data_IF_622632409401
#
_entry.id   IF_622632409401
#
_cell.length_a   1.000
_cell.length_b   1.000
_cell.length_c   1.000
_cell.angle_alpha   90.00
_cell.angle_beta   90.00
_cell.angle_gamma   90.00
#
_symmetry.space_group_name_H-M   'P 1'
#
loop_
_entity.id
_entity.type
_entity.pdbx_description
1 polymer ?
#
# COMPACT_ATOMS: atom_id res chain seq x y z
N UNK A 1 24.66 28.82 58.09
CA UNK A 1 24.33 27.74 57.51
C UNK A 1 23.92 26.89 58.42
N UNK A 2 22.71 26.26 58.63
CA UNK A 2 22.31 25.38 59.79
C UNK A 2 23.04 24.09 59.10
N UNK A 3 23.98 23.21 59.39
CA UNK A 3 24.50 22.12 58.91
C UNK A 3 23.38 20.78 59.11
N UNK A 4 22.21 21.01 60.02
CA UNK A 4 21.43 20.49 60.07
C UNK A 4 20.22 20.10 58.86
N UNK A 5 20.61 21.43 58.13
CA UNK A 5 19.50 22.06 57.00
C UNK A 5 20.03 21.41 55.72
N UNK A 6 21.61 21.73 55.68
CA UNK A 6 22.46 21.34 54.52
C UNK A 6 22.38 19.78 54.12
N UNK A 7 22.85 19.13 55.45
CA UNK A 7 22.38 17.40 55.33
C UNK A 7 20.92 17.23 54.59
N UNK A 8 19.81 17.82 55.42
CA UNK A 8 18.84 17.04 55.00
C UNK A 8 18.77 17.35 53.47
N UNK A 9 19.13 18.84 52.74
CA UNK A 9 19.01 18.97 51.54
C UNK A 9 19.84 18.16 50.71
N UNK A 10 20.76 17.68 51.38
CA UNK A 10 22.14 16.99 50.26
C UNK A 10 21.14 15.59 49.97
N UNK A 11 20.71 15.16 50.98
CA UNK A 11 19.80 13.71 51.00
C UNK A 11 19.03 13.57 50.41
N UNK A 12 17.98 14.66 50.10
CA UNK A 12 16.57 14.91 49.44
C UNK A 12 17.37 14.86 47.79
N UNK A 13 18.27 15.46 47.39
CA UNK A 13 18.83 16.13 45.98
C UNK A 13 19.47 15.11 45.73
N UNK A 14 20.46 13.78 46.53
CA UNK A 14 20.66 12.91 46.21
C UNK A 14 19.60 11.47 46.29
N UNK A 15 18.57 11.90 46.74
CA UNK A 15 17.16 10.72 46.86
C UNK A 15 16.36 10.83 45.28
N UNK A 16 16.51 12.45 44.90
CA UNK A 16 15.45 12.94 43.72
C UNK A 16 16.44 12.02 42.93
N UNK A 17 17.58 12.58 42.76
CA UNK A 17 18.62 12.05 41.69
C UNK A 17 18.66 10.89 41.33
N UNK A 18 18.89 9.59 42.68
CA UNK A 18 18.87 8.06 41.92
C UNK A 18 17.53 7.34 42.17
N UNK A 19 16.22 8.35 42.24
CA UNK A 19 15.26 8.02 42.25
C UNK A 19 14.52 8.07 40.47
N UNK A 20 14.95 9.63 40.04
CA UNK A 20 14.75 9.85 38.71
C UNK A 20 15.89 8.11 37.91
N UNK A 21 17.11 8.84 38.40
CA UNK A 21 17.71 7.90 37.67
C UNK A 21 17.38 6.22 37.50
N UNK A 22 17.07 5.71 38.82
CA UNK A 22 16.23 4.25 39.08
C UNK A 22 14.69 4.21 38.47
N UNK A 23 14.16 5.40 38.19
CA UNK A 23 12.85 5.35 37.29
C UNK A 23 13.21 5.32 35.64
N UNK A 24 14.28 6.07 35.70
CA UNK A 24 14.72 6.51 33.99
C UNK A 24 14.83 4.96 33.37
N UNK A 25 15.90 4.02 34.73
CA UNK A 25 16.29 2.62 34.03
C UNK A 25 15.31 1.50 34.16
N UNK A 26 14.17 1.55 35.16
CA UNK A 26 13.40 0.60 35.03
C UNK A 26 12.08 0.94 33.66
N UNK A 27 11.94 2.20 33.30
CA UNK A 27 11.20 1.65 32.02
C UNK A 27 11.82 2.01 30.98
N UNK A 28 13.26 1.23 30.89
CA UNK A 28 13.48 0.60 29.36
C UNK A 28 14.22 1.86 28.55
N UNK A 29 14.37 2.50 29.07
CA UNK A 29 14.61 3.97 28.18
C UNK A 29 16.04 3.35 27.35
N UNK A 30 15.74 3.15 26.09
CA UNK A 30 16.82 3.00 25.06
C UNK A 30 16.81 4.22 24.07
N UNK A 31 18.03 4.96 24.00
CA UNK A 31 17.90 5.84 22.72
C UNK A 31 17.44 5.45 21.45
N UNK A 32 16.63 5.96 20.60
CA UNK A 32 16.21 5.47 19.33
C UNK A 32 18.38 5.73 18.70
N UNK A 33 17.83 4.81 17.40
CA UNK A 33 19.03 4.92 16.42
C UNK A 33 18.48 5.04 15.34
N UNK A 34 19.38 6.09 14.73
CA UNK A 34 18.97 6.33 13.55
C UNK A 34 20.02 5.10 12.37
N UNK A 35 19.76 5.29 11.34
CA UNK A 35 20.00 4.24 9.56
C UNK A 35 21.57 4.09 10.40
N UNK A 36 22.49 5.16 10.55
CA UNK A 36 23.79 4.83 10.67
C UNK A 36 24.22 3.69 11.83
N UNK A 37 23.33 3.97 12.71
CA UNK A 37 23.97 2.99 13.92
C UNK A 37 22.84 1.56 14.22
N UNK A 38 21.82 1.91 13.63
CA UNK A 38 20.79 0.61 13.46
C UNK A 38 21.00 -0.21 12.03
N UNK A 39 21.68 0.13 11.27
CA UNK A 39 21.24 -0.58 10.11
C UNK A 39 20.29 -0.09 9.30
N UNK A 40 19.70 -0.37 8.04
CA UNK A 40 18.43 -0.18 7.42
C UNK A 40 19.17 -0.14 5.55
N UNK A 41 18.03 0.81 5.11
CA UNK A 41 17.47 0.98 3.65
C UNK A 41 17.74 2.21 3.07
N UNK A 42 18.28 2.56 2.26
CA UNK A 42 17.78 3.53 1.16
C UNK A 42 17.43 3.53 -0.04
N UNK A 43 16.87 4.43 -0.56
CA UNK A 43 16.18 4.72 -2.10
C UNK A 43 15.74 5.67 -2.36
N UNK A 44 17.00 6.04 -3.71
CA UNK A 44 16.60 6.88 -4.18
C UNK A 44 15.39 7.06 -5.48
N UNK A 45 14.04 7.65 -5.07
CA UNK A 45 13.35 8.09 -6.57
C UNK A 45 13.64 9.15 -7.17
N UNK A 46 13.01 8.73 -8.26
CA UNK A 46 13.36 9.72 -9.24
C UNK A 46 11.90 10.34 -9.76
N UNK A 47 11.11 11.39 -10.08
CA UNK A 47 10.11 11.91 -10.70
C UNK A 47 10.28 12.20 -12.08
N UNK A 48 9.34 12.20 -13.18
CA UNK A 48 9.47 12.72 -14.38
C UNK A 48 9.93 14.00 -14.83
N UNK A 49 10.43 14.12 -15.90
CA UNK A 49 10.86 15.57 -16.15
C UNK A 49 9.63 16.25 -15.81
N UNK A 50 9.72 17.86 -15.32
CA UNK A 50 8.80 18.62 -15.09
C UNK A 50 7.63 18.18 -14.40
N UNK A 51 7.62 16.83 -13.27
CA UNK A 51 7.19 17.28 -11.98
C UNK A 51 7.36 18.64 -11.35
N UNK A 52 6.27 19.41 -10.33
CA UNK A 52 6.55 20.25 -9.75
C UNK A 52 6.76 20.14 -8.23
N UNK A 53 7.30 20.58 -7.66
CA UNK A 53 7.87 20.72 -6.27
C UNK A 53 6.53 20.56 -4.99
N UNK A 54 5.09 20.64 -5.79
CA UNK A 54 3.88 20.43 -4.63
C UNK A 54 3.86 19.12 -5.06
N UNK A 55 3.30 18.96 -6.08
CA UNK A 55 3.52 17.10 -6.18
C UNK A 55 4.82 16.40 -5.69
N UNK A 56 5.83 16.88 -5.46
CA UNK A 56 6.57 16.09 -4.98
C UNK A 56 6.57 15.61 -3.67
N UNK A 57 6.38 17.09 -2.72
CA UNK A 57 5.76 17.24 -1.21
C UNK A 57 4.88 16.20 -1.02
N UNK A 58 3.76 16.21 -1.74
CA UNK A 58 2.29 15.71 -2.10
C UNK A 58 3.04 13.51 -1.68
N UNK A 59 3.62 13.32 -2.52
CA UNK A 59 4.18 12.24 -3.23
C UNK A 59 5.17 11.39 -2.15
N UNK A 60 5.57 12.34 -1.34
CA UNK A 60 7.01 12.43 -0.34
C UNK A 60 6.21 12.00 1.20
N UNK A 61 4.74 13.12 1.61
CA UNK A 61 4.27 12.64 2.27
C UNK A 61 2.67 11.14 2.55
N UNK A 62 3.11 11.30 0.75
CA UNK A 62 1.99 9.55 0.86
C UNK A 62 2.34 8.59 1.56
N UNK A 63 4.13 8.90 0.61
CA UNK A 63 5.00 7.44 1.10
C UNK A 63 5.26 7.34 2.25
N UNK A 64 5.22 8.48 3.28
CA UNK A 64 5.56 8.65 4.86
C UNK A 64 4.49 7.76 5.40
N UNK A 65 2.72 8.05 5.10
CA UNK A 65 1.89 7.18 5.64
C UNK A 65 2.11 6.33 5.14
N UNK A 66 1.92 5.88 3.94
CA UNK A 66 2.33 4.11 3.73
C UNK A 66 2.97 3.56 4.28
N UNK A 67 4.37 4.01 4.72
CA UNK A 67 5.36 3.07 5.01
C UNK A 67 5.23 3.37 6.65
N UNK A 68 4.54 4.09 7.01
CA UNK A 68 4.82 4.24 8.98
C UNK A 68 3.85 3.07 9.17
N UNK A 69 2.44 3.00 8.30
CA UNK A 69 1.17 1.72 8.61
C UNK A 69 2.04 0.50 8.13
N UNK A 70 3.15 0.25 7.53
CA UNK A 70 3.81 -1.26 7.05
C UNK A 70 3.83 -2.28 8.58
N UNK A 71 4.42 -1.30 9.50
CA UNK A 71 4.84 -2.11 10.56
C UNK A 71 6.09 -2.40 10.42
N UNK A 72 6.72 -2.09 11.51
CA UNK A 72 8.02 -2.31 11.25
C UNK A 72 9.05 -1.75 11.27
N UNK A 73 8.97 0.08 10.59
CA UNK A 73 9.50 0.66 10.29
C UNK A 73 9.46 1.91 11.44
N UNK A 74 10.37 2.21 12.07
CA UNK A 74 10.40 3.40 13.24
C UNK A 74 11.11 4.44 12.62
N UNK A 75 10.27 5.43 12.19
CA UNK A 75 10.68 6.80 11.83
C UNK A 75 10.82 6.85 10.12
N UNK A 76 10.18 6.36 9.36
CA UNK A 76 11.18 6.57 8.46
C UNK A 76 11.62 7.93 7.66
N UNK A 77 12.86 8.13 7.39
CA UNK A 77 12.97 9.72 6.74
C UNK A 77 12.75 9.77 5.52
N UNK A 78 11.53 10.39 5.01
CA UNK A 78 11.37 10.55 3.60
C UNK A 78 11.49 12.27 3.26
N UNK A 79 12.29 12.49 2.58
CA UNK A 79 12.42 14.16 2.18
C UNK A 79 13.27 14.04 0.75
N UNK A 80 12.34 15.22 0.34
CA UNK A 80 12.51 15.86 -1.38
C UNK A 80 13.94 16.56 -1.39
N UNK A 81 14.34 15.76 -2.52
CA UNK A 81 16.25 16.05 -2.99
C UNK A 81 16.52 16.47 -4.34
N UNK A 82 16.86 17.74 -3.76
CA UNK A 82 17.18 18.52 -5.57
C UNK A 82 15.53 19.09 -5.91
N UNK A 83 15.58 18.29 -7.75
CA UNK A 83 14.20 19.55 -8.10
C UNK A 83 13.71 17.81 -8.46
N UNK A 84 14.02 16.90 -8.65
CA UNK A 84 12.84 15.73 -8.78
C UNK A 84 13.05 14.19 -8.25
N UNK A 85 13.95 14.44 -7.39
CA UNK A 85 14.32 13.26 -6.46
C UNK A 85 13.43 13.35 -4.79
N UNK A 86 13.49 11.64 -4.54
CA UNK A 86 12.64 11.43 -2.77
C UNK A 86 14.03 10.67 -2.26
N UNK A 87 14.30 10.74 -1.66
CA UNK A 87 15.06 9.99 -0.81
C UNK A 87 14.49 9.65 0.73
N UNK A 88 13.82 8.16 0.56
CA UNK A 88 13.55 7.22 1.50
C UNK A 88 14.40 6.77 2.40
N UNK A 89 14.47 6.48 3.46
CA UNK A 89 15.55 6.09 4.48
C UNK A 89 14.39 5.23 5.70
N UNK A 90 14.94 4.37 4.76
CA UNK A 90 14.22 3.00 6.69
C UNK A 90 15.10 2.52 7.52
N UNK A 91 15.35 2.93 8.47
CA UNK A 91 16.06 2.17 9.57
C UNK A 91 15.60 0.81 9.99
N UNK A 92 15.97 0.17 10.44
CA UNK A 92 15.22 -0.92 10.90
C UNK A 92 14.65 -2.20 10.05
N UNK A 93 14.60 -1.81 8.94
CA UNK A 93 14.01 -2.92 7.97
C UNK A 93 14.19 -4.40 7.84
N UNK A 94 13.63 -5.07 8.38
CA UNK A 94 13.31 -6.40 8.38
C UNK A 94 13.05 -7.09 6.91
N UNK A 95 12.06 -6.65 6.34
CA UNK A 95 11.10 -6.97 5.06
C UNK A 95 11.66 -5.43 3.81
N UNK A 96 13.06 -5.73 3.19
CA UNK A 96 13.14 -5.17 2.10
C UNK A 96 12.29 -4.58 0.75
N UNK A 97 12.07 -5.51 0.33
CA UNK A 97 11.10 -5.39 -0.72
C UNK A 97 9.96 -5.08 -0.71
N UNK A 98 9.02 -5.60 0.27
CA UNK A 98 8.19 -5.00 1.07
C UNK A 98 8.05 -3.53 1.05
N UNK A 99 8.86 -3.14 1.71
CA UNK A 99 9.16 -1.76 2.35
C UNK A 99 9.31 -1.00 1.31
N UNK A 100 10.24 -1.41 0.08
CA UNK A 100 10.38 -1.14 -1.31
C UNK A 100 9.37 -0.75 -1.82
N UNK A 101 8.21 -1.78 -2.50
CA UNK A 101 6.72 -1.81 -2.95
C UNK A 101 5.89 -0.42 -1.98
N UNK A 102 5.64 0.07 -0.78
CA UNK A 102 5.02 0.75 -0.25
C UNK A 102 4.80 1.97 -0.61
N UNK A 103 6.66 2.34 -1.17
CA UNK A 103 7.09 3.25 -1.47
C UNK A 103 7.24 3.64 -3.00
N UNK A 104 7.23 2.98 -3.74
CA UNK A 104 7.74 2.75 -5.20
C UNK A 104 6.76 2.40 -5.62
N UNK A 105 5.56 1.82 -5.33
CA UNK A 105 4.53 1.82 -6.08
C UNK A 105 3.52 2.57 -6.09
N UNK A 106 3.15 3.50 -7.19
CA UNK A 106 1.84 4.18 -7.47
C UNK A 106 0.53 4.38 -6.73
N UNK A 107 0.30 2.84 -6.64
CA UNK A 107 -1.05 2.47 -5.67
C UNK A 107 -1.94 3.09 -6.50
N UNK A 108 -2.31 3.19 -7.94
CA UNK A 108 -3.27 3.25 -8.65
C UNK A 108 -4.30 2.13 -8.92
N UNK A 109 -5.58 2.53 -7.62
CA UNK A 109 -6.18 1.74 -7.87
C UNK A 109 -7.63 1.85 -8.02
N UNK A 110 -8.36 0.72 -9.67
CA UNK A 110 -9.72 0.94 -10.22
C UNK A 110 -10.35 -0.27 -9.83
N UNK A 111 -11.61 -0.06 -10.05
CA UNK A 111 -12.49 -1.24 -9.97
C UNK A 111 -13.34 -1.04 -11.62
N UNK A 112 -13.28 -2.44 -11.73
CA UNK A 112 -13.20 -2.61 -13.27
C UNK A 112 -14.34 -3.39 -13.60
N UNK A 113 -15.52 -3.50 -14.58
CA UNK A 113 -15.98 -4.52 -15.31
C UNK A 113 -15.43 -5.34 -15.80
N UNK A 114 -15.33 -6.71 -15.53
CA UNK A 114 -14.87 -8.01 -16.22
C UNK A 114 -15.65 -7.64 -17.98
N UNK A 115 -14.89 -8.09 -19.14
CA UNK A 115 -15.60 -8.24 -20.06
C UNK A 115 -14.93 -10.05 -20.50
N UNK A 116 -13.93 -10.44 -20.15
CA UNK A 116 -13.18 -11.64 -20.51
C UNK A 116 -12.10 -12.09 -19.87
N UNK A 117 -12.20 -13.67 -18.81
CA UNK A 117 -11.02 -14.36 -18.28
C UNK A 117 -10.59 -15.56 -19.19
N UNK A 118 -9.12 -15.09 -19.82
CA UNK A 118 -8.53 -15.76 -20.75
C UNK A 118 -7.01 -16.50 -20.04
N UNK A 119 -6.89 -17.19 -20.33
CA UNK A 119 -5.38 -18.58 -20.12
C UNK A 119 -4.50 -17.50 -20.60
N UNK A 120 -4.26 -16.34 -21.96
CA UNK A 120 -3.20 -15.77 -22.50
C UNK A 120 -4.61 -14.56 -23.38
N UNK A 121 -3.73 -13.85 -23.53
CA UNK A 121 -4.54 -12.48 -24.25
C UNK A 121 -5.00 -12.55 -25.23
N UNK A 122 -6.39 -12.44 -25.75
CA UNK A 122 -6.84 -13.01 -27.24
C UNK A 122 -6.39 -11.89 -28.29
N UNK A 123 -5.30 -10.84 -27.96
CA UNK A 123 -5.00 -10.14 -29.05
C UNK A 123 -3.24 -10.97 -30.20
N UNK A 124 -3.08 -12.05 -29.34
CA UNK A 124 -1.93 -13.17 -29.48
C UNK A 124 -2.60 -14.17 -30.06
N UNK A 125 -4.13 -14.91 -30.13
CA UNK A 125 -4.74 -15.66 -31.08
C UNK A 125 -5.31 -14.90 -32.19
N UNK A 126 -6.22 -13.68 -32.43
CA UNK A 126 -6.80 -12.88 -33.59
C UNK A 126 -5.78 -11.96 -33.75
N UNK A 127 -4.74 -11.50 -34.22
CA UNK A 127 -4.15 -10.13 -34.12
C UNK A 127 -4.87 -9.24 -35.16
N UNK A 128 -5.76 -9.58 -35.64
CA UNK A 128 -6.62 -8.62 -36.50
C UNK A 128 -8.06 -8.36 -35.92
N UNK A 129 -8.26 -8.76 -34.44
CA UNK A 129 -9.25 -8.79 -34.20
C UNK A 129 -9.61 -7.27 -33.25
N UNK A 130 -10.78 -6.54 -32.93
CA UNK A 130 -11.02 -5.16 -32.27
C UNK A 130 -10.20 -5.59 -30.44
N UNK A 131 -9.18 -4.76 -30.54
CA UNK A 131 -8.07 -5.08 -28.93
C UNK A 131 -8.62 -3.44 -28.38
N UNK A 132 -8.05 -3.60 -27.30
CA UNK A 132 -7.32 -2.78 -26.90
C UNK A 132 -6.21 -1.51 -27.46
N UNK A 133 -6.04 -0.26 -27.55
CA UNK A 133 -4.78 0.39 -27.63
C UNK A 133 -3.50 0.41 -27.13
N UNK A 134 -2.22 0.31 -28.06
CA UNK A 134 -1.09 -0.07 -26.79
C UNK A 134 -0.62 -1.50 -26.21
N UNK A 135 -1.24 -2.49 -26.87
CA UNK A 135 -0.67 -3.80 -26.06
C UNK A 135 0.94 -3.90 -26.25
N UNK A 136 1.53 -4.49 -25.85
CA UNK A 136 3.01 -5.29 -25.81
C UNK A 136 2.50 -6.33 -27.03
N UNK A 137 3.77 -6.35 -28.25
CA UNK A 137 3.04 -6.99 -29.50
C UNK A 137 4.05 -8.35 -29.06
N UNK A 138 4.37 -8.88 -27.88
CA UNK A 138 5.30 -10.34 -27.31
C UNK A 138 3.88 -10.81 -26.69
N UNK A 139 3.30 -10.14 -25.32
CA UNK A 139 2.51 -10.85 -24.31
C UNK A 139 0.73 -10.51 -24.77
N UNK A 140 0.80 -9.29 -25.52
CA UNK A 140 -0.85 -8.78 -25.85
C UNK A 140 -1.49 -8.19 -24.46
N UNK A 141 -0.27 -8.42 -23.58
CA UNK A 141 -1.08 -7.07 -22.54
C UNK A 141 -1.01 -5.42 -22.71
N UNK A 142 -1.66 -4.68 -22.08
CA UNK A 142 -1.69 -3.37 -22.09
C UNK A 142 -0.32 -2.95 -21.26
N UNK A 143 0.66 -2.25 -22.14
CA UNK A 143 1.95 -1.70 -21.70
C UNK A 143 1.69 -0.52 -20.57
N UNK A 144 0.83 0.30 -20.70
CA UNK A 144 0.49 1.34 -19.61
C UNK A 144 -1.18 1.11 -19.59
N UNK A 145 -1.17 0.79 -18.61
CA UNK A 145 -2.88 0.97 -18.12
C UNK A 145 -3.36 2.47 -18.42
N UNK A 146 -4.64 2.79 -18.67
CA UNK A 146 -5.26 4.42 -18.63
C UNK A 146 -6.57 3.81 -17.99
N UNK A 147 -6.95 4.39 -17.21
CA UNK A 147 -8.12 3.94 -15.91
C UNK A 147 -9.19 4.20 -17.12
N UNK A 148 -9.56 5.22 -18.06
CA UNK A 148 -10.82 5.34 -18.68
C UNK A 148 -10.72 4.66 -19.58
N UNK A 149 -10.20 3.88 -20.17
CA UNK A 149 -9.88 2.87 -21.85
C UNK A 149 -10.04 1.68 -20.93
N UNK A 150 -10.26 0.41 -21.99
CA UNK A 150 -10.38 -0.61 -21.66
C UNK A 150 -8.68 -1.20 -21.96
N UNK A 151 -8.68 -2.68 -21.22
CA UNK A 151 -7.35 -3.10 -21.27
C UNK A 151 -7.23 -4.85 -20.75
N UNK A 152 -6.13 -5.36 -21.22
CA UNK A 152 -5.96 -6.45 -20.96
C UNK A 152 -5.00 -6.65 -19.96
N UNK A 153 -5.32 -7.31 -18.69
CA UNK A 153 -3.98 -6.89 -17.19
C UNK A 153 -3.96 -7.95 -17.25
N UNK A 154 -2.54 -8.71 -16.99
CA UNK A 154 -2.75 -10.12 -15.63
C UNK A 154 -3.08 -9.59 -14.51
N UNK A 155 -3.28 -11.11 -14.03
CA UNK A 155 -3.13 -11.21 -12.16
C UNK A 155 -2.17 -11.24 -11.96
N UNK A 156 -2.15 -11.50 -10.40
CA UNK A 156 -1.05 -11.20 -9.60
C UNK A 156 0.03 -12.80 -10.24
N UNK A 157 -0.72 -13.75 -10.25
CA UNK A 157 -0.01 -14.98 -10.56
C UNK A 157 0.24 -15.50 -11.94
N UNK A 158 0.30 -14.44 -12.77
CA UNK A 158 0.51 -14.09 -14.17
C UNK A 158 0.16 -15.84 -14.66
N UNK A 159 -1.34 -16.31 -14.06
CA UNK A 159 -1.76 -17.35 -14.48
C UNK A 159 -2.97 -16.93 -15.39
N UNK A 160 -3.69 -15.37 -15.49
CA UNK A 160 -5.22 -15.00 -16.06
C UNK A 160 -4.48 -14.10 -16.58
N UNK A 161 -5.29 -13.48 -17.90
CA UNK A 161 -5.49 -11.77 -18.58
C UNK A 161 -7.09 -11.88 -18.02
N UNK A 162 -7.62 -10.91 -18.31
CA UNK A 162 -8.20 -10.17 -17.66
C UNK A 162 -8.60 -9.15 -18.82
N UNK A 163 -9.89 -9.37 -19.37
CA UNK A 163 -10.25 -8.35 -20.29
C UNK A 163 -10.79 -7.34 -19.61
N UNK A 164 -10.75 -5.99 -19.10
CA UNK A 164 -11.24 -5.12 -18.26
C UNK A 164 -11.68 -3.63 -18.74
N UNK A 165 -13.18 -3.13 -19.03
CA UNK A 165 -13.74 -2.59 -19.04
C UNK A 165 -13.00 -0.92 -18.58
N UNK A 166 -13.49 0.37 -18.99
CA UNK A 166 -12.93 1.47 -18.40
C UNK A 166 -13.53 1.48 -16.69
N UNK A 167 -12.77 2.52 -15.86
CA UNK A 167 -13.18 2.04 -14.09
C UNK A 167 -14.29 2.56 -13.87
N UNK A 168 -15.23 2.43 -13.16
CA UNK A 168 -15.81 3.43 -12.69
C UNK A 168 -15.71 3.63 -11.15
N UNK A 169 -14.78 2.99 -10.77
CA UNK A 169 -14.43 3.65 -9.48
C UNK A 169 -12.58 3.47 -9.54
N UNK A 170 -12.35 4.70 -8.53
CA UNK A 170 -10.93 4.84 -8.41
C UNK A 170 -10.72 5.28 -7.28
N UNK A 171 -9.14 5.12 -7.32
CA UNK A 171 -9.02 5.29 -5.03
C UNK A 171 -9.47 6.58 -5.06
N UNK A 172 -10.40 7.67 -5.74
CA UNK A 172 -10.61 9.29 -5.27
C UNK A 172 -12.12 8.81 -4.92
N UNK A 173 -12.61 7.23 -5.09
CA UNK A 173 -13.70 7.16 -4.82
C UNK A 173 -14.04 6.66 -3.06
N UNK A 174 -12.60 6.16 -2.67
CA UNK A 174 -12.14 5.62 -1.32
C UNK A 174 -12.30 6.94 -0.32
N UNK A 175 -12.95 6.52 0.98
CA UNK A 175 -12.52 7.35 1.62
C UNK A 175 -11.78 6.80 2.87
N UNK A 176 -12.17 5.57 2.72
CA UNK A 176 -10.95 4.60 3.98
C UNK A 176 -11.07 3.14 3.85
N UNK A 177 -10.24 2.37 4.57
CA UNK A 177 -10.35 0.59 4.63
C UNK A 177 -9.61 0.78 5.65
N UNK A 178 -10.18 -0.71 6.24
CA UNK A 178 -10.42 -0.98 7.45
C UNK A 178 -9.95 -2.64 7.55
N UNK A 179 -9.05 -3.35 7.62
CA UNK A 179 -8.82 -4.99 7.95
C UNK A 179 -9.51 -5.16 9.06
N UNK A 180 -9.91 -6.28 8.61
CA UNK A 180 -10.38 -7.22 10.11
C UNK A 180 -10.18 -8.97 9.25
N UNK A 181 -10.53 -9.79 10.64
CA UNK A 181 -10.15 -10.99 10.84
C UNK A 181 -11.87 -11.24 10.69
N UNK A 182 -12.81 -12.26 9.33
CA UNK A 182 -13.04 -12.72 9.38
C UNK A 182 -13.71 -13.88 9.62
N UNK A 183 -14.04 -14.63 11.05
CA UNK A 183 -14.14 -15.72 11.37
C UNK A 183 -15.62 -16.52 10.93
N UNK A 184 -15.85 -15.84 9.56
CA UNK A 184 -17.12 -16.60 9.14
C UNK A 184 -17.16 -17.79 8.24
N UNK A 185 -16.10 -18.22 7.87
CA UNK A 185 -15.91 -19.25 7.46
C UNK A 185 -14.50 -20.42 8.11
N UNK A 186 -14.49 -21.52 7.60
CA UNK A 186 -13.85 -22.97 8.71
C UNK A 186 -12.30 -22.41 8.77
N UNK A 187 -11.79 -21.29 7.90
CA UNK A 187 -10.34 -21.85 7.90
C UNK A 187 -9.96 -19.88 9.00
N UNK A 188 -11.35 -19.43 8.39
CA UNK A 188 -10.96 -17.79 9.12
C UNK A 188 -10.28 -16.84 7.76
N UNK A 189 -10.59 -15.31 7.95
CA UNK A 189 -10.02 -15.13 6.53
C UNK A 189 -9.76 -13.65 6.77
N UNK A 190 -8.28 -12.85 6.37
CA UNK A 190 -8.08 -11.71 6.20
C UNK A 190 -8.98 -11.03 5.10
N UNK A 191 -9.80 -9.63 5.67
CA UNK A 191 -10.46 -9.04 4.59
C UNK A 191 -9.87 -7.44 4.61
N UNK A 192 -10.27 -6.53 3.49
CA UNK A 192 -10.02 -5.52 3.76
C UNK A 192 -11.36 -4.72 3.36
N UNK A 193 -12.12 -4.46 4.36
CA UNK A 193 -13.11 -3.44 4.30
C UNK A 193 -12.87 -1.71 3.55
N UNK A 194 -13.47 -1.56 2.18
CA UNK A 194 -13.14 -0.34 2.01
C UNK A 194 -14.25 0.19 2.37
N UNK A 195 -13.97 1.61 2.77
CA UNK A 195 -15.46 2.76 3.20
C UNK A 195 -15.73 3.77 1.71
N UNK A 196 -16.17 3.54 0.88
CA UNK A 196 -16.86 4.63 0.01
C UNK A 196 -16.92 6.14 0.71
N UNK A 197 -16.73 6.63 -0.31
CA UNK A 197 -17.37 8.38 -0.36
C UNK A 197 -19.26 8.21 -0.63
N UNK A 198 -19.63 9.11 -0.31
CA UNK A 198 -21.25 9.25 -0.92
C UNK A 198 -21.47 8.84 -2.70
N UNK A 199 -20.28 9.73 -3.39
CA UNK A 199 -20.44 9.36 -4.46
C UNK A 199 -20.16 8.13 -5.06
N UNK A 200 -18.93 7.57 -4.84
CA UNK A 200 -17.89 6.08 -4.41
C UNK A 200 -19.15 4.87 -4.42
N UNK A 201 -19.87 5.36 -3.53
CA UNK A 201 -21.04 4.24 -3.01
C UNK A 201 -22.35 4.21 -3.89
N UNK A 202 -22.37 5.42 -4.83
CA UNK A 202 -23.70 5.37 -5.85
C UNK A 202 -23.17 4.56 -7.03
N UNK A 203 -21.45 5.00 -7.65
CA UNK A 203 -21.25 4.28 -8.52
C UNK A 203 -20.91 2.91 -8.45
N UNK A 204 -20.35 2.46 -7.26
CA UNK A 204 -20.80 0.86 -6.71
C UNK A 204 -21.74 0.45 -7.41
N UNK A 205 -22.61 1.25 -6.44
CA UNK A 205 -23.80 -0.06 -6.37
C UNK A 205 -24.36 0.35 -8.07
N UNK A 206 -24.68 1.63 -8.76
CA UNK A 206 -25.03 1.53 -9.97
C UNK A 206 -24.13 0.04 -10.88
N UNK A 207 -23.23 -0.17 -10.78
CA UNK A 207 -22.36 -1.02 -11.19
C UNK A 207 -22.40 -2.32 -10.97
N UNK A 208 -22.49 -2.46 -9.90
CA UNK A 208 -23.29 -3.79 -9.22
C UNK A 208 -24.53 -4.09 -9.96
N UNK A 209 -25.49 -3.81 -10.19
CA UNK A 209 -26.72 -3.58 -10.66
C UNK A 209 -26.43 -3.93 -12.10
N UNK A 210 -25.68 -3.48 -12.89
CA UNK A 210 -25.34 -3.85 -14.12
C UNK A 210 -24.37 -5.32 -14.07
N UNK A 211 -23.79 -5.29 -13.56
CA UNK A 211 -23.19 -6.76 -13.51
C UNK A 211 -23.81 -7.84 -13.24
N UNK A 212 -24.78 -7.59 -11.98
CA UNK A 212 -26.24 -8.36 -11.80
C UNK A 212 -26.81 -8.67 -12.88
N UNK A 213 -27.22 -8.11 -13.76
CA UNK A 213 -27.85 -8.41 -15.10
C UNK A 213 -27.61 -9.53 -16.00
N UNK A 214 -26.27 -9.95 -15.57
CA UNK A 214 -25.76 -11.31 -16.55
C UNK A 214 -25.81 -12.42 -15.56
N UNK A 215 -25.80 -13.26 -16.26
CA UNK A 215 -25.86 -15.08 -15.71
C UNK A 215 -25.03 -15.02 -14.45
N UNK A 216 -25.17 -16.15 -13.82
CA UNK A 216 -23.86 -16.50 -12.74
C UNK A 216 -23.32 -17.79 -13.21
N UNK A 217 -21.50 -17.07 -13.15
CA UNK A 217 -20.57 -17.96 -13.95
C UNK A 217 -20.72 -17.24 -15.57
N UNK A 218 -20.80 -16.15 -15.85
CA UNK A 218 -20.48 -15.29 -16.78
C UNK A 218 -19.29 -14.77 -16.58
N UNK A 219 -18.22 -14.61 -16.73
CA UNK A 219 -17.04 -13.36 -16.35
C UNK A 219 -17.39 -11.71 -16.46
N UNK A 220 -18.19 -11.34 -17.04
CA UNK A 220 -19.32 -10.31 -17.49
C UNK A 220 -20.05 -9.85 -15.58
N UNK A 221 -20.29 -10.78 -15.13
CA UNK A 221 -20.87 -10.90 -13.64
C UNK A 221 -19.85 -10.71 -12.38
N UNK A 222 -18.50 -10.38 -12.81
CA UNK A 222 -17.38 -10.10 -11.96
C UNK A 222 -16.69 -8.85 -12.03
N UNK A 223 -15.82 -8.10 -10.73
CA UNK A 223 -15.71 -6.71 -11.01
C UNK A 223 -14.07 -7.04 -10.60
N UNK A 224 -12.99 -6.33 -11.49
CA UNK A 224 -11.73 -6.62 -11.27
C UNK A 224 -11.84 -5.11 -10.17
N UNK A 225 -10.51 -5.92 -9.57
CA UNK A 225 -10.20 -4.76 -8.52
C UNK A 225 -8.57 -4.67 -8.73
N UNK A 226 -7.99 -3.48 -9.70
CA UNK A 226 -6.64 -3.53 -9.96
C UNK A 226 -6.03 -2.44 -9.38
N UNK A 227 -4.96 -2.97 -9.27
CA UNK A 227 -4.04 -1.93 -8.36
C UNK A 227 -2.62 -1.80 -9.63
N UNK A 228 -2.09 -0.58 -9.82
CA UNK A 228 -0.80 -0.26 -10.94
C UNK A 228 -0.68 -1.27 -12.16
N UNK A 229 -2.22 -1.87 -12.84
CA UNK A 229 -1.84 -2.49 -13.80
C UNK A 229 -2.08 -4.00 -13.72
N UNK A 230 -2.47 -4.24 -12.72
CA UNK A 230 -2.38 -5.62 -12.78
C UNK A 230 -3.60 -6.05 -11.74
N UNK A 231 -4.26 -6.87 -11.64
CA UNK A 231 -5.69 -7.61 -11.31
C UNK A 231 -5.09 -8.11 -10.20
N UNK A 232 -5.65 -7.63 -9.01
CA UNK A 232 -5.36 -8.14 -7.34
C UNK A 232 -6.47 -8.95 -7.56
N UNK A 233 -7.96 -8.90 -7.49
CA UNK A 233 -8.66 -9.89 -7.34
C UNK A 233 -10.61 -9.51 -8.51
N UNK A 234 -10.69 -10.31 -8.92
CA UNK A 234 -11.89 -10.60 -9.50
C UNK A 234 -13.04 -11.03 -8.95
N UNK A 235 -13.72 -10.34 -7.99
CA UNK A 235 -14.64 -11.40 -7.36
C UNK A 235 -15.89 -11.48 -8.06
N UNK A 236 -16.86 -12.52 -8.28
CA UNK A 236 -18.10 -12.49 -8.90
C UNK A 236 -18.74 -11.58 -8.22
N UNK A 237 -20.36 -10.86 -8.91
CA UNK A 237 -21.23 -10.69 -7.98
C UNK A 237 -22.17 -11.40 -7.79
N UNK A 238 -22.60 -12.16 -6.50
CA UNK A 238 -23.25 -12.97 -5.74
C UNK A 238 -24.78 -12.97 -6.37
N UNK A 239 -25.21 -14.15 -6.76
CA UNK A 239 -26.14 -14.88 -7.26
C UNK A 239 -27.80 -14.14 -6.70
N UNK A 240 -27.47 -13.63 -5.75
CA UNK A 240 -28.92 -13.07 -4.57
C UNK A 240 -28.72 -11.73 -4.81
N UNK A 241 -27.55 -10.85 -5.40
CA UNK A 241 -27.90 -9.52 -5.92
C UNK A 241 -28.94 -9.51 -6.78
N UNK A 242 -29.70 -8.70 -6.53
CA UNK A 242 -30.54 -7.94 -7.56
C UNK A 242 -30.01 -6.68 -8.22
N UNK A 243 -30.12 -6.86 -10.40
CA UNK A 243 -29.84 -6.00 -11.15
C UNK A 243 -30.77 -4.72 -10.48
N UNK A 244 -31.64 -4.84 -9.71
CA UNK A 244 -33.02 -3.33 -9.49
C UNK A 244 -32.04 -2.50 -8.46
N UNK A 245 -30.79 -3.18 -7.79
CA UNK A 245 -31.01 -2.35 -6.17
C UNK A 245 -29.04 -2.92 -6.06
N UNK A 246 -28.47 -3.72 -6.83
CA UNK A 246 -27.08 -3.82 -6.39
C UNK A 246 -26.63 -4.37 -5.26
N UNK A 247 -25.21 -4.11 -5.06
CA UNK A 247 -25.09 -4.55 -3.76
C UNK A 247 -24.93 -3.26 -3.08
N UNK A 248 -25.34 -3.20 -1.56
CA UNK A 248 -25.24 -2.17 -0.40
C UNK A 248 -23.74 -1.84 -0.12
N UNK A 249 -23.10 -0.68 -0.27
CA UNK A 249 -21.43 -0.34 -0.60
C UNK A 249 -20.83 -0.47 0.57
N UNK A 250 -21.37 -0.65 1.85
CA UNK A 250 -21.06 -0.88 3.26
C UNK A 250 -20.68 -2.25 3.69
N UNK A 251 -21.42 -3.24 2.24
CA UNK A 251 -21.64 -4.33 2.92
C UNK A 251 -20.33 -5.63 2.29
N UNK A 252 -19.50 -4.66 1.02
CA UNK A 252 -18.30 -5.12 0.17
C UNK A 252 -17.27 -5.12 1.62
N UNK A 253 -16.79 -6.62 1.00
CA UNK A 253 -15.08 -7.13 1.26
C UNK A 253 -14.50 -7.40 0.65
N UNK A 254 -13.04 -6.88 0.45
CA UNK A 254 -12.35 -7.55 -0.80
C UNK A 254 -11.54 -8.57 0.39
N UNK A 255 -11.96 -9.63 0.30
CA UNK A 255 -11.00 -11.11 -0.05
C UNK A 255 -9.81 -11.16 -0.06
N UNK A 256 -8.68 -11.31 1.09
CA UNK A 256 -7.30 -11.16 0.76
C UNK A 256 -6.72 -12.73 0.69
N UNK A 257 -6.93 -13.51 1.53
CA UNK A 257 -7.08 -14.69 2.30
C UNK A 257 -6.71 -15.44 2.95
N UNK A 258 -6.09 -16.56 2.98
CA UNK A 258 -5.88 -17.13 4.64
C UNK A 258 -4.46 -17.80 4.69
N UNK A 259 -3.64 -17.46 3.81
CA UNK A 259 -2.15 -17.84 4.11
C UNK A 259 -1.21 -17.16 4.80
N UNK A 260 -0.31 -17.39 5.26
CA UNK A 260 0.57 -17.11 6.83
C UNK A 260 1.16 -15.63 6.27
N UNK A 261 0.92 -14.70 5.00
CA UNK A 261 1.04 -13.48 4.93
C UNK A 261 -0.29 -12.81 4.67
N UNK A 262 -1.26 -13.70 4.69
CA UNK A 262 -2.43 -12.85 4.48
C UNK A 262 -2.94 -11.27 5.15
N UNK A 263 -2.56 -11.57 6.44
CA UNK A 263 -2.71 -10.53 7.07
C UNK A 263 -2.45 -8.83 6.64
N UNK A 264 -0.72 -9.01 6.39
CA UNK A 264 0.32 -8.15 6.02
C UNK A 264 -0.34 -7.49 4.77
N UNK A 265 -0.56 -8.73 3.55
CA UNK A 265 -1.00 -8.21 2.48
C UNK A 265 -2.35 -7.19 2.47
N UNK A 266 -3.07 -7.49 3.53
CA UNK A 266 -4.43 -7.15 3.93
C UNK A 266 -4.25 -5.53 4.58
N UNK A 267 -3.03 -5.99 5.41
CA UNK A 267 -2.98 -4.20 5.71
C UNK A 267 -2.03 -3.49 4.93
N UNK A 268 -1.24 -3.74 3.98
CA UNK A 268 -0.78 -3.06 2.78
C UNK A 268 -2.12 -2.69 1.38
N UNK A 269 -2.71 -3.49 0.92
CA UNK A 269 -4.24 -3.16 0.40
C UNK A 269 -4.76 -1.81 0.78
N UNK A 270 -5.03 -2.20 2.27
CA UNK A 270 -5.50 -1.05 3.24
C UNK A 270 -5.00 0.36 2.96
N UNK A 271 -3.59 -0.01 3.49
CA UNK A 271 -2.83 1.02 3.25
C UNK A 271 -3.18 2.16 1.61
N UNK A 272 -2.83 1.24 0.74
CA UNK A 272 -3.26 1.67 -0.20
C UNK A 272 -4.46 2.31 -0.56
N UNK A 273 -5.71 1.65 -0.58
CA UNK A 273 -6.90 2.52 -0.45
C UNK A 273 -7.00 3.95 0.37
N UNK A 274 -6.51 3.77 1.37
CA UNK A 274 -6.43 4.26 2.33
C UNK A 274 -5.41 5.93 1.76
N UNK A 275 -4.63 6.25 1.25
CA UNK A 275 -3.33 7.06 1.31
C UNK A 275 -3.82 7.53 -0.25
N UNK A 276 -4.71 6.67 -1.14
CA UNK A 276 -4.71 7.05 -2.24
C UNK A 276 -3.34 6.59 -2.94
N UNK A 277 -3.61 7.06 -4.44
CA UNK A 277 -2.23 6.84 -5.26
C UNK A 277 -1.57 8.09 -5.39
N UNK A 278 -0.08 7.80 -5.46
CA UNK A 278 1.01 8.75 -5.50
C UNK A 278 0.78 9.60 -6.81
N UNK A 279 0.84 10.81 -7.12
CA UNK A 279 0.33 11.76 -7.72
C UNK A 279 0.86 11.55 -9.48
N UNK A 280 2.45 10.90 -9.22
CA UNK A 280 3.32 10.80 -10.37
C UNK A 280 4.14 8.86 -10.07
N UNK A 281 4.69 8.19 -11.08
CA UNK A 281 5.25 7.27 -10.96
C UNK A 281 6.23 8.02 -10.64
N UNK A 282 7.08 7.07 -9.93
CA UNK A 282 8.83 7.20 -9.47
C UNK A 282 9.74 6.08 -10.39
N UNK A 283 10.86 6.26 -10.74
CA UNK A 283 11.95 5.54 -11.37
C UNK A 283 12.80 5.32 -10.17
N UNK A 284 12.92 3.95 -9.36
CA UNK A 284 13.96 3.34 -8.57
C UNK A 284 15.67 3.91 -8.85
N UNK A 285 16.41 4.70 -8.61
CA UNK A 285 17.57 5.15 -9.67
C UNK A 285 18.47 4.46 -8.77
N UNK A 286 18.33 4.27 -6.92
CA UNK A 286 19.24 3.70 -6.48
C UNK A 286 18.99 3.17 -5.45
N UNK A 287 19.38 1.96 -4.82
CA UNK A 287 18.96 0.77 -3.73
C UNK A 287 20.37 0.60 -2.62
N UNK A 288 20.07 0.96 -1.46
CA UNK A 288 21.43 1.05 -1.03
C UNK A 288 21.33 0.43 0.70
N UNK A 289 22.14 -0.53 0.95
CA UNK A 289 21.98 -1.23 2.40
C UNK A 289 23.08 -0.57 3.12
N UNK A 290 22.57 0.09 4.07
CA UNK A 290 23.52 0.76 5.23
C UNK A 290 23.36 -0.63 6.16
N UNK A 291 24.89 -1.13 6.32
CA UNK A 291 24.64 -2.39 7.86
C UNK A 291 25.07 -1.15 8.81
N UNK A 292 24.48 -1.95 9.90
CA UNK A 292 24.17 -1.30 11.48
C UNK A 292 25.95 -1.95 12.08
N UNK A 293 27.22 -2.09 11.55
CA UNK A 293 28.66 -2.57 11.74
C UNK A 293 29.29 -1.33 11.81
N UNK A 294 28.54 -0.49 10.62
CA UNK A 294 29.35 0.76 10.42
C UNK A 294 29.33 1.78 11.21
N UNK A 295 27.87 1.45 11.87
CA UNK A 295 27.57 2.18 13.16
C UNK A 295 28.11 2.39 14.62
N UNK A 296 28.45 0.68 14.79
CA UNK A 296 28.89 -0.10 16.16
C UNK A 296 30.23 0.49 16.98
N UNK A 297 31.12 0.95 15.02
CA UNK A 297 32.52 0.85 15.15
C UNK A 297 32.49 2.40 15.30
N UNK A 298 31.75 3.10 14.96
CA UNK A 298 31.26 5.01 15.48
C UNK A 298 31.13 4.88 16.65
N UNK A 299 30.17 4.49 17.34
CA UNK A 299 29.49 4.52 19.08
C UNK A 299 30.85 3.78 19.81
N UNK A 300 31.01 2.89 19.37
CA UNK A 300 32.20 2.30 20.56
C UNK A 300 33.79 3.36 19.94
N UNK A 301 34.24 4.14 19.42
CA UNK A 301 35.45 4.76 19.01
C UNK A 301 34.90 6.14 19.21
N UNK A 302 33.61 6.44 19.70
CA UNK A 302 33.58 7.79 20.56
C UNK A 302 33.08 7.94 21.98
N UNK A 303 32.85 6.60 22.51
CA UNK A 303 33.27 5.93 24.03
C UNK A 303 34.83 6.39 24.33
#
# INVERSE_FOLDING_TARGET
MNKRKAIITLLITVGLAWGSLGAMLAVGWAPKLGLDLQGGFAVTLVAPDGTDADTLNTAAEIMRRRVENLGGVQEPEIAVVGDRAIVVQLPGVTDRDRALQAVGTTGELSFRPVLGEYTQSPALSDPEGEHPDGLDPTTGLTMVDDVTKEAYLPDQDELFVYDVDPAFLTGADIAGATVQFSQSSVAGQWVVVPEFTDEGGQKFRDATMQLASYPVGDPRRQLAIVVDGVVFSAPAVAADVSPETGLDPDAVVITVGTGENAQQEAEDLAAILRYGALPTTFERERVESVSATLGDDSLRAGL
#
